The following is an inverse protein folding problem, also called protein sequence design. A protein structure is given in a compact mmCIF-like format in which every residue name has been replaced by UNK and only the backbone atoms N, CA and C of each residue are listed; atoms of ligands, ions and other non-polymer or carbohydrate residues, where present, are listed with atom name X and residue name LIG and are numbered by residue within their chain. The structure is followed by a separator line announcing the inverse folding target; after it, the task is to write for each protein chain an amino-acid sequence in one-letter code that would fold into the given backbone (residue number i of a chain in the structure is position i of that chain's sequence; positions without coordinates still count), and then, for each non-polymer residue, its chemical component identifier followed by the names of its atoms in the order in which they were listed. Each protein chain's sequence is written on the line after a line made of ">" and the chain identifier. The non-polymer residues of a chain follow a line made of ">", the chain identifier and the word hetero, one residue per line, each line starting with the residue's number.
data_IF_466202856099
#
_entry.id   IF_466202856099
#
_cell.length_a   1.000
_cell.length_b   1.000
_cell.length_c   1.000
_cell.angle_alpha   90.00
_cell.angle_beta   90.00
_cell.angle_gamma   90.00
#
_symmetry.space_group_name_H-M   'P 1'
#
loop_
_entity.id
_entity.type
_entity.pdbx_description
1 polymer ?
#
# COMPACT_ATOMS: atom_id res chain seq x y z
N UNK A 1 1.76 -21.61 -27.86
CA UNK A 1 0.71 -20.88 -27.16
C UNK A 1 0.90 -20.13 -27.26
N UNK A 2 0.06 -18.70 -27.10
CA UNK A 2 0.50 -17.32 -28.17
C UNK A 2 1.40 -16.61 -26.93
N UNK A 3 2.32 -15.87 -27.67
CA UNK A 3 3.29 -15.04 -26.59
C UNK A 3 2.39 -14.26 -25.99
N UNK A 4 1.37 -14.16 -26.21
CA UNK A 4 0.66 -12.45 -25.07
C UNK A 4 0.19 -13.50 -23.84
N UNK A 5 -0.28 -14.74 -24.28
CA UNK A 5 -0.38 -15.66 -22.80
C UNK A 5 0.38 -16.22 -22.07
N UNK A 6 1.98 -16.23 -22.44
CA UNK A 6 2.96 -16.10 -21.66
C UNK A 6 3.33 -15.10 -21.00
N UNK A 7 3.04 -13.75 -21.63
CA UNK A 7 3.42 -12.79 -20.52
C UNK A 7 2.56 -12.43 -19.59
N UNK A 8 0.95 -12.56 -20.09
CA UNK A 8 0.42 -12.76 -18.81
C UNK A 8 0.25 -13.07 -17.73
N UNK A 9 1.10 -14.77 -18.05
CA UNK A 9 0.88 -15.43 -16.85
C UNK A 9 2.18 -15.29 -15.85
N UNK A 10 3.44 -14.65 -17.09
CA UNK A 10 4.43 -14.21 -15.94
C UNK A 10 4.49 -12.91 -15.13
N UNK A 11 3.21 -11.69 -15.77
CA UNK A 11 2.65 -11.32 -15.13
C UNK A 11 1.64 -11.27 -14.34
N UNK A 12 1.26 -12.57 -13.69
CA UNK A 12 0.46 -12.16 -13.00
C UNK A 12 1.01 -12.21 -11.39
N UNK A 13 -0.14 -10.70 -10.60
CA UNK A 13 0.24 -10.01 -9.80
C UNK A 13 0.43 -11.09 -8.54
N UNK A 14 1.86 -11.73 -8.54
CA UNK A 14 2.46 -12.12 -7.28
C UNK A 14 1.11 -11.63 -6.22
N UNK A 15 0.53 -12.03 -5.73
CA UNK A 15 -0.01 -11.61 -4.67
C UNK A 15 0.82 -12.42 -3.15
N UNK A 16 0.73 -11.45 -2.49
CA UNK A 16 1.35 -11.96 -0.77
C UNK A 16 0.28 -11.54 0.30
N UNK A 17 0.44 -13.08 0.64
CA UNK A 17 -1.04 -12.73 1.65
C UNK A 17 -0.12 -13.26 3.43
N UNK A 18 -0.95 -12.56 3.93
CA UNK A 18 -0.86 -13.27 5.68
C UNK A 18 -1.86 -12.99 6.19
N UNK A 19 -2.23 -14.28 7.67
CA UNK A 19 -3.61 -14.31 8.03
C UNK A 19 -3.77 -13.83 9.16
N UNK A 20 -4.57 -13.06 10.15
CA UNK A 20 -4.49 -12.94 11.93
C UNK A 20 -5.72 -14.00 12.01
N UNK A 21 -5.13 -14.46 13.03
CA UNK A 21 -5.87 -15.70 13.73
C UNK A 21 -6.73 -14.40 15.11
N UNK A 22 -7.65 -15.39 15.61
CA UNK A 22 -8.43 -14.57 16.84
C UNK A 22 -8.74 -12.86 16.66
N UNK A 23 -9.29 -13.14 15.22
CA UNK A 23 -9.37 -11.42 14.87
C UNK A 23 -11.22 -11.39 13.81
N UNK A 24 -11.80 -10.21 15.03
CA UNK A 24 -13.12 -10.55 14.70
C UNK A 24 -13.35 -9.23 14.00
N UNK A 25 -13.66 -8.42 13.23
CA UNK A 25 -14.21 -7.31 12.84
C UNK A 25 -15.05 -6.86 13.79
N UNK A 26 -16.14 -7.57 14.30
CA UNK A 26 -17.17 -6.98 14.89
C UNK A 26 -16.04 -6.23 16.37
N UNK A 27 -14.62 -6.77 16.80
CA UNK A 27 -14.02 -6.56 17.30
C UNK A 27 -13.27 -5.35 17.04
N UNK A 28 -12.96 -5.39 15.49
CA UNK A 28 -11.61 -4.55 15.25
C UNK A 28 -12.50 -4.12 13.95
N UNK A 29 -12.74 -2.43 13.70
CA UNK A 29 -13.53 -2.01 12.71
C UNK A 29 -12.75 -1.74 11.71
N UNK A 30 -12.85 -2.53 10.70
CA UNK A 30 -11.82 -2.59 9.26
C UNK A 30 -11.68 -1.26 8.70
N UNK A 31 -12.93 -0.44 8.73
CA UNK A 31 -12.63 0.70 7.68
C UNK A 31 -11.53 1.84 8.89
N UNK A 32 -11.38 1.44 10.19
CA UNK A 32 -10.42 2.06 10.69
C UNK A 32 -8.86 1.68 10.44
N UNK A 33 -9.06 0.28 10.61
CA UNK A 33 -7.61 0.05 10.30
C UNK A 33 -7.23 0.23 8.69
N UNK A 34 -7.95 0.37 7.61
CA UNK A 34 -8.02 0.78 6.66
C UNK A 34 -7.67 2.89 6.89
N UNK A 35 -8.14 3.09 7.33
CA UNK A 35 -7.83 5.14 7.19
C UNK A 35 -6.32 5.03 8.51
N UNK A 36 -6.51 4.51 9.09
CA UNK A 36 -5.20 4.57 9.75
C UNK A 36 -3.98 3.75 9.74
N UNK A 37 -4.15 2.73 9.23
CA UNK A 37 -3.12 2.60 8.80
C UNK A 37 -2.68 1.81 7.45
N UNK A 38 -3.20 1.33 7.03
CA UNK A 38 -3.15 0.94 5.21
C UNK A 38 -2.92 2.63 4.15
N UNK A 39 -3.84 3.25 4.42
CA UNK A 39 -3.89 4.73 3.57
C UNK A 39 -2.88 5.23 3.37
N UNK A 40 -2.60 5.57 5.04
CA UNK A 40 -0.83 6.24 5.27
C UNK A 40 0.33 5.00 4.48
N UNK A 41 0.27 4.11 5.10
CA UNK A 41 1.10 3.21 4.32
C UNK A 41 1.45 3.17 2.96
N UNK A 42 0.58 3.21 2.27
CA UNK A 42 0.30 2.93 0.68
C UNK A 42 0.51 4.30 0.27
N UNK A 43 0.00 5.31 0.88
CA UNK A 43 0.10 6.93 0.32
C UNK A 43 2.10 6.76 0.37
N UNK A 44 2.76 6.07 1.45
CA UNK A 44 4.38 6.45 1.22
C UNK A 44 5.31 5.58 0.67
N UNK A 45 4.81 4.32 0.14
CA UNK A 45 4.83 3.45 -0.99
C UNK A 45 4.87 3.80 -2.25
N UNK A 46 3.82 4.66 -2.33
CA UNK A 46 3.30 5.66 -3.45
C UNK A 46 4.23 6.32 -4.33
N UNK A 47 4.57 7.39 -2.92
CA UNK A 47 5.24 8.47 -3.01
C UNK A 47 6.87 8.09 -3.12
N UNK A 48 7.14 7.32 -1.99
CA UNK A 48 8.98 7.12 -1.90
C UNK A 48 9.51 6.31 -2.70
N UNK A 49 8.45 5.03 -3.44
CA UNK A 49 9.38 4.19 -3.95
C UNK A 49 8.44 3.68 -5.61
N UNK A 50 7.64 4.66 -5.65
CA UNK A 50 6.63 4.49 -7.24
C UNK A 50 5.69 3.09 -7.18
N UNK A 51 5.48 2.69 -5.84
CA UNK A 51 4.86 1.50 -5.92
C UNK A 51 3.79 1.85 -5.10
N UNK A 52 2.51 1.27 -6.24
CA UNK A 52 1.15 1.59 -6.11
C UNK A 52 0.58 0.25 -5.75
N UNK A 53 0.48 -0.16 -4.72
CA UNK A 53 0.15 -1.35 -3.56
C UNK A 53 -1.16 -1.60 -3.18
N UNK A 54 -2.09 -2.34 -3.79
CA UNK A 54 -3.47 -2.22 -3.48
C UNK A 54 -3.36 -3.85 -2.37
N UNK A 55 -4.47 -3.67 -1.44
CA UNK A 55 -4.95 -4.78 -0.32
C UNK A 55 -6.22 -4.68 -0.67
N UNK A 56 -6.50 -6.21 -0.35
CA UNK A 56 -7.83 -6.82 -0.08
C UNK A 56 -7.53 -7.47 1.03
N UNK A 57 -8.73 -8.00 1.29
CA UNK A 57 -8.81 -9.12 2.92
C UNK A 57 -10.28 -9.72 2.69
N UNK A 58 -10.10 -10.98 3.29
CA UNK A 58 -11.40 -11.77 3.11
C UNK A 58 -11.53 -12.54 4.82
N UNK A 59 -12.71 -12.78 5.50
CA UNK A 59 -12.99 -13.55 6.35
C UNK A 59 -12.69 -15.04 6.16
N UNK A 60 -12.20 -15.42 6.75
CA UNK A 60 -11.07 -17.06 6.97
C UNK A 60 -11.98 -17.83 8.31
N UNK A 61 -11.89 -19.00 8.17
CA UNK A 61 -12.06 -20.09 9.19
C UNK A 61 -10.79 -20.97 9.21
N UNK A 62 -9.90 -20.84 10.55
CA UNK A 62 -8.63 -21.38 10.71
C UNK A 62 -9.10 -22.74 11.66
N UNK A 63 -8.95 -23.83 10.87
CA UNK A 63 -8.42 -25.45 11.05
C UNK A 63 -7.22 -25.14 11.58
N UNK A 64 -7.11 -25.35 12.43
CA UNK A 64 -5.48 -25.27 13.13
C UNK A 64 -5.82 -26.06 14.40
N UNK A 65 -6.84 -26.79 15.26
CA UNK A 65 -6.90 -27.69 15.86
C UNK A 65 -8.50 -27.30 16.45
N UNK A 66 -8.81 -28.77 17.01
CA UNK A 66 -10.36 -29.21 17.39
C UNK A 66 -11.17 -27.86 17.15
N UNK A 67 -11.15 -26.39 17.47
CA UNK A 67 -11.77 -25.31 17.43
C UNK A 67 -11.96 -24.71 16.22
N UNK A 68 -12.56 -24.32 15.35
CA UNK A 68 -12.71 -23.52 14.15
C UNK A 68 -12.01 -21.85 14.42
N UNK A 69 -11.65 -21.40 14.46
CA UNK A 69 -10.79 -19.83 14.49
C UNK A 69 -11.46 -18.96 13.52
N UNK A 70 -11.98 -18.07 14.20
CA UNK A 70 -12.12 -16.54 13.01
C UNK A 70 -10.92 -15.85 12.99
N UNK A 71 -10.50 -15.67 11.92
CA UNK A 71 -9.28 -15.04 11.04
C UNK A 71 -10.07 -13.87 9.71
N UNK A 72 -8.70 -12.71 9.50
CA UNK A 72 -8.70 -12.48 8.63
C UNK A 72 -7.52 -12.09 7.49
N UNK A 73 -7.56 -12.76 6.21
CA UNK A 73 -6.74 -12.84 5.38
C UNK A 73 -6.09 -11.53 4.54
N UNK A 74 -5.47 -11.20 4.83
CA UNK A 74 -5.01 -9.74 4.02
C UNK A 74 -4.30 -9.97 2.48
N UNK A 75 -4.30 -9.69 1.61
CA UNK A 75 -3.47 -10.23 0.40
C UNK A 75 -3.49 -8.61 -0.14
N UNK A 76 -2.11 -8.86 -0.48
CA UNK A 76 -1.08 -7.63 -1.54
C UNK A 76 -0.99 -7.40 -2.38
N UNK A 77 -1.16 -6.78 -3.58
CA UNK A 77 -1.19 -7.10 -5.13
C UNK A 77 -0.75 -5.43 -5.52
N UNK A 78 -0.03 -5.80 -6.25
CA UNK A 78 0.79 -4.57 -7.44
C UNK A 78 -0.37 -3.89 -8.11
N UNK A 79 -0.63 -2.66 -8.56
CA UNK A 79 -2.27 -2.06 -9.37
C UNK A 79 -1.01 -2.38 -10.82
N UNK A 80 -1.57 -2.43 -11.31
CA UNK A 80 -1.32 -2.84 -12.89
C UNK A 80 -1.71 -1.39 -13.74
N UNK A 81 -3.13 -0.88 -12.82
CA UNK A 81 -3.49 0.27 -13.63
C UNK A 81 -2.27 1.75 -13.77
N UNK A 82 -1.07 1.32 -12.42
CA UNK A 82 0.37 1.76 -13.14
C UNK A 82 1.37 1.91 -14.02
N UNK A 83 1.29 0.36 -13.95
CA UNK A 83 1.98 -0.13 -15.42
C UNK A 83 1.42 0.23 -16.92
N UNK A 84 0.17 0.78 -17.05
CA UNK A 84 -0.38 1.36 -18.08
C UNK A 84 -0.12 2.89 -18.29
N UNK A 85 0.69 3.70 -17.19
CA UNK A 85 0.82 5.32 -17.38
C UNK A 85 2.32 5.28 -17.29
N UNK A 86 3.39 3.96 -17.41
CA UNK A 86 4.45 4.15 -17.53
C UNK A 86 4.49 4.10 -19.48
N UNK A 87 5.47 5.19 -20.01
CA UNK A 87 4.94 5.37 -21.45
C UNK A 87 5.10 4.39 -22.26
N UNK A 88 4.35 4.07 -22.94
CA UNK A 88 4.21 2.69 -24.20
C UNK A 88 5.28 2.57 -25.02
N UNK A 89 6.05 3.74 -25.05
CA UNK A 89 7.00 3.94 -26.32
C UNK A 89 8.42 3.59 -25.74
N UNK A 90 8.56 2.31 -25.02
CA UNK A 90 9.75 1.86 -24.58
C UNK A 90 10.46 2.55 -23.35
N UNK A 91 10.10 3.51 -23.07
CA UNK A 91 10.50 4.28 -21.70
C UNK A 91 9.93 3.49 -20.21
N UNK A 92 11.43 3.26 -19.46
CA UNK A 92 11.05 2.56 -18.43
C UNK A 92 11.26 4.50 -17.32
N UNK A 93 10.60 5.44 -18.04
CA UNK A 93 10.27 6.35 -17.12
C UNK A 93 8.82 6.78 -16.45
N UNK A 94 8.43 7.33 -15.32
CA UNK A 94 6.88 7.64 -15.04
C UNK A 94 7.44 8.92 -14.33
N UNK A 95 6.71 9.95 -14.46
CA UNK A 95 6.46 10.70 -13.89
C UNK A 95 5.31 11.72 -12.72
N UNK A 96 5.61 12.14 -11.58
CA UNK A 96 4.79 12.38 -10.43
C UNK A 96 4.93 13.58 -10.04
N UNK A 97 3.37 14.19 -10.22
CA UNK A 97 3.47 15.22 -9.38
C UNK A 97 3.21 15.36 -8.38
N UNK A 98 3.60 15.81 -7.73
CA UNK A 98 3.29 16.30 -6.00
C UNK A 98 2.55 17.61 -5.95
N UNK A 99 1.82 17.46 -5.35
CA UNK A 99 0.53 19.04 -4.85
C UNK A 99 0.42 18.83 -3.23
N UNK A 100 0.94 19.98 -2.56
CA UNK A 100 0.63 20.67 -1.14
C UNK A 100 -0.85 20.08 -0.73
N UNK A 101 -1.21 19.14 0.28
CA UNK A 101 -2.41 18.86 0.96
C UNK A 101 -3.38 20.53 1.37
N UNK A 102 -4.56 20.67 1.47
CA UNK A 102 -4.93 21.54 1.72
C UNK A 102 -5.07 21.75 3.16
N UNK A 103 -4.55 22.68 3.68
CA UNK A 103 -4.59 23.38 5.32
C UNK A 103 -2.73 23.05 5.64
N UNK A 104 -1.94 22.62 4.60
CA UNK A 104 -0.37 22.34 5.06
C UNK A 104 0.12 23.71 4.18
N UNK A 105 1.41 24.40 5.72
CA UNK A 105 2.02 25.68 5.47
C UNK A 105 3.11 24.85 5.42
N UNK A 106 4.37 25.79 4.57
CA UNK A 106 5.73 25.90 4.04
C UNK A 106 5.64 25.85 2.37
N UNK A 107 6.91 25.38 2.59
CA UNK A 107 7.11 25.11 0.98
C UNK A 107 7.39 23.36 0.35
N UNK A 108 6.55 23.05 -0.36
CA UNK A 108 6.33 21.52 -0.62
C UNK A 108 8.08 21.13 -1.30
N UNK A 109 9.18 22.06 -1.56
CA UNK A 109 10.20 21.32 -1.39
C UNK A 109 10.94 20.83 -0.26
N UNK A 110 10.60 21.48 1.16
CA UNK A 110 11.07 21.37 2.24
C UNK A 110 10.21 19.89 2.99
N UNK A 111 9.33 19.18 2.50
CA UNK A 111 8.55 17.74 2.41
C UNK A 111 7.80 17.45 1.28
N UNK A 112 8.69 17.16 0.72
CA UNK A 112 8.49 16.52 -0.99
C UNK A 112 8.16 15.16 -0.83
N UNK A 113 8.60 14.30 0.64
CA UNK A 113 8.62 13.31 0.22
C UNK A 113 7.76 12.88 1.79
N UNK A 114 7.37 13.75 2.61
CA UNK A 114 6.61 13.56 3.36
C UNK A 114 4.94 13.33 3.13
N UNK A 115 4.62 11.95 2.88
CA UNK A 115 2.86 11.74 2.79
C UNK A 115 1.98 12.23 3.37
N UNK A 116 1.74 12.38 4.23
CA UNK A 116 1.08 12.99 5.45
C UNK A 116 0.76 15.03 4.53
N UNK A 117 2.04 15.55 4.25
CA UNK A 117 1.79 16.52 3.28
C UNK A 117 1.49 16.80 2.18
N UNK A 118 1.95 16.05 1.10
CA UNK A 118 1.94 16.07 -0.54
C UNK A 118 0.93 14.48 -0.61
N UNK A 119 0.36 15.24 -2.19
CA UNK A 119 -0.52 14.23 -2.82
C UNK A 119 0.28 13.85 -4.33
N UNK A 120 0.30 12.51 -4.67
CA UNK A 120 0.93 12.51 -5.57
C UNK A 120 -0.35 11.69 -6.68
N UNK A 121 0.15 12.26 -8.13
CA UNK A 121 -0.47 12.18 -9.32
C UNK A 121 0.75 12.13 -9.89
N UNK A 122 -0.12 10.97 -10.91
CA UNK A 122 0.94 10.51 -12.18
C UNK A 122 0.57 11.17 -13.40
N UNK A 123 0.93 11.47 -13.98
CA UNK A 123 1.48 12.42 -15.43
C UNK A 123 1.99 12.26 -16.79
N UNK A 124 1.34 12.20 -17.59
CA UNK A 124 2.28 11.44 -18.90
C UNK A 124 3.58 12.81 -19.19
N UNK A 125 4.41 11.48 -19.69
CA UNK A 125 5.72 12.68 -20.16
C UNK A 125 5.27 13.43 -21.26
N UNK A 126 4.52 14.16 -22.05
CA UNK A 126 3.74 15.21 -22.50
C UNK A 126 3.54 15.65 -21.77
N UNK A 127 2.95 15.97 -20.35
CA UNK A 127 2.40 16.59 -19.37
C UNK A 127 3.66 17.27 -18.60
N UNK A 128 4.55 16.34 -18.28
CA UNK A 128 5.74 16.58 -17.48
C UNK A 128 6.75 17.90 -18.44
N UNK A 129 6.60 17.02 -19.80
CA UNK A 129 7.64 18.24 -20.56
C UNK A 129 6.74 19.43 -20.61
N UNK A 130 5.50 19.97 -20.65
CA UNK A 130 4.78 20.69 -21.19
C UNK A 130 5.32 21.99 -20.03
N UNK A 131 4.74 21.05 -18.70
CA UNK A 131 5.05 22.16 -17.53
C UNK A 131 6.27 22.54 -17.32
N UNK A 132 7.35 21.69 -17.54
CA UNK A 132 8.60 22.20 -17.23
C UNK A 132 8.90 23.02 -18.12
N UNK A 133 8.61 23.84 -19.30
CA UNK A 133 8.81 24.56 -20.52
C UNK A 133 8.09 26.00 -19.72
N UNK A 134 6.87 25.62 -19.35
CA UNK A 134 6.12 26.72 -18.48
C UNK A 134 6.34 26.90 -17.10
N UNK A 135 7.49 26.34 -16.58
CA UNK A 135 8.11 26.79 -15.52
C UNK A 135 6.61 26.85 -14.34
N UNK A 136 6.08 26.47 -14.16
CA UNK A 136 4.37 26.03 -13.46
C UNK A 136 4.69 25.43 -12.07
N UNK A 137 5.99 25.55 -11.10
CA UNK A 137 6.33 24.62 -10.57
C UNK A 137 6.40 25.11 -8.95
N UNK A 138 5.47 26.37 -8.81
CA UNK A 138 5.94 27.36 -7.67
C UNK A 138 4.54 26.61 -6.37
N UNK A 139 3.77 25.26 -6.60
CA UNK A 139 3.28 24.96 -5.84
C UNK A 139 3.12 23.06 -5.90
N UNK A 140 4.01 23.19 -7.18
CA UNK A 140 4.01 21.30 -7.70
C UNK A 140 5.45 21.56 -8.26
N UNK A 141 5.79 20.05 -7.72
CA UNK A 141 6.91 19.47 -7.82
C UNK A 141 6.54 18.66 -8.76
N UNK A 142 7.63 18.27 -9.66
CA UNK A 142 7.43 17.39 -10.92
C UNK A 142 8.69 16.58 -10.63
N UNK A 143 8.69 15.46 -10.41
CA UNK A 143 9.61 14.32 -10.75
C UNK A 143 9.62 13.31 -12.00
N UNK A 144 10.86 13.21 -12.08
CA UNK A 144 11.00 11.88 -13.02
C UNK A 144 11.52 11.13 -12.49
N UNK A 145 11.15 9.72 -12.76
CA UNK A 145 11.30 8.27 -11.92
C UNK A 145 11.45 7.15 -12.63
N UNK A 146 12.80 6.45 -12.16
CA UNK A 146 12.44 5.34 -12.82
C UNK A 146 11.49 4.08 -12.18
N UNK A 147 10.39 3.32 -13.20
CA UNK A 147 9.89 2.51 -13.43
C UNK A 147 10.15 1.37 -12.59
N UNK A 148 9.41 0.99 -11.56
CA UNK A 148 10.26 0.06 -10.51
C UNK A 148 10.25 -1.38 -11.15
N UNK A 149 11.30 -2.28 -10.71
CA UNK A 149 11.65 -3.60 -11.75
C UNK A 149 10.65 -4.15 -10.65
N UNK A 150 10.33 -5.28 -11.26
CA UNK A 150 9.37 -6.65 -11.07
C UNK A 150 10.40 -7.24 -9.41
N UNK A 151 11.20 -7.52 -9.03
CA UNK A 151 11.84 -7.66 -8.06
C UNK A 151 11.98 -6.65 -7.06
N UNK A 152 12.02 -5.36 -7.77
CA UNK A 152 11.38 -4.13 -6.50
C UNK A 152 10.47 -4.23 -6.00
N UNK A 153 9.27 -4.32 -7.32
CA UNK A 153 8.06 -4.60 -6.90
C UNK A 153 7.79 -5.80 -5.85
N UNK A 154 8.37 -6.58 -5.90
CA UNK A 154 7.87 -7.89 -4.87
C UNK A 154 8.50 -7.44 -3.59
N UNK A 155 9.65 -7.15 -3.51
CA UNK A 155 10.36 -6.33 -2.30
C UNK A 155 9.53 -5.33 -1.70
N UNK A 156 9.13 -4.54 -2.00
CA UNK A 156 8.53 -3.47 -1.19
C UNK A 156 7.29 -3.94 -0.95
N UNK A 157 6.62 -5.09 -2.15
CA UNK A 157 5.03 -5.95 -1.39
C UNK A 157 5.30 -6.30 -0.38
N UNK A 158 6.66 -7.00 -0.07
CA UNK A 158 6.70 -7.94 1.06
C UNK A 158 6.89 -6.68 2.14
N UNK A 159 7.69 -5.82 1.95
CA UNK A 159 7.65 -4.85 2.66
C UNK A 159 6.36 -4.10 3.54
N UNK A 160 5.66 -3.85 2.36
CA UNK A 160 4.74 -3.15 2.66
C UNK A 160 3.64 -4.20 3.69
N UNK A 161 3.71 -5.51 3.46
CA UNK A 161 2.44 -6.46 3.92
C UNK A 161 3.16 -6.50 5.85
N UNK A 162 4.74 -6.53 5.67
CA UNK A 162 5.28 -6.92 7.13
C UNK A 162 5.03 -5.37 7.96
N UNK A 163 5.42 -3.86 7.33
CA UNK A 163 4.98 -2.84 8.29
C UNK A 163 3.14 -2.64 8.11
N UNK A 164 2.71 -3.01 7.57
CA UNK A 164 1.22 -3.31 7.87
C UNK A 164 0.81 -4.11 8.84
N UNK A 165 1.51 -5.42 9.03
CA UNK A 165 1.45 -6.58 9.98
C UNK A 165 1.57 -5.74 11.75
N UNK A 166 2.82 -4.90 11.34
CA UNK A 166 3.62 -4.47 12.78
C UNK A 166 2.33 -3.46 13.54
N UNK A 167 2.25 -2.58 12.44
CA UNK A 167 0.80 -1.36 12.90
C UNK A 167 0.14 -2.41 13.67
N UNK A 168 -0.69 -2.73 12.62
CA UNK A 168 -1.84 -3.74 12.92
C UNK A 168 -1.66 -4.16 14.12
N UNK A 169 -0.61 -4.94 14.60
CA UNK A 169 0.02 -6.08 15.86
C UNK A 169 -0.50 -4.72 17.21
N UNK A 170 0.02 -3.61 16.74
CA UNK A 170 0.64 -2.37 17.91
C UNK A 170 -0.90 -1.78 17.97
N UNK A 171 -1.81 -1.47 16.76
CA UNK A 171 -3.37 -0.93 17.10
C UNK A 171 -3.79 -2.40 17.61
N UNK A 172 -3.58 -3.75 17.39
CA UNK A 172 -4.48 -4.63 18.27
C UNK A 172 -3.98 -4.82 19.88
N UNK A 173 -3.09 -4.45 20.11
CA UNK A 173 -2.81 -4.45 21.44
C UNK A 173 -3.37 -3.12 22.56
N UNK A 174 -2.74 -1.94 22.01
CA UNK A 174 -3.57 -0.53 22.36
C UNK A 174 -4.94 -1.04 22.44
N UNK A 175 -5.91 -1.56 21.53
CA UNK A 175 -7.38 -1.73 21.60
C UNK A 175 -7.87 -2.69 22.76
N UNK A 176 -6.67 -4.18 22.84
CA UNK A 176 -7.28 -4.82 23.94
C UNK A 176 -7.15 -4.07 24.80
N UNK A 177 -6.23 -3.43 25.22
CA UNK A 177 -5.99 -2.88 26.54
C UNK A 177 -6.83 -1.50 26.86
N UNK A 178 -7.75 -0.85 25.71
CA UNK A 178 -8.61 0.40 26.04
C UNK A 178 -10.23 -1.10 26.22
N UNK A 179 -10.35 -2.03 25.97
CA UNK A 179 -11.26 -2.77 26.52
C UNK A 179 -11.01 -3.77 27.72
N UNK A 180 -9.97 -3.96 28.14
CA UNK A 180 -9.60 -4.57 29.55
C UNK A 180 -10.20 -3.74 30.66
N UNK A 181 -10.24 -2.65 30.25
CA UNK A 181 -10.89 -1.47 31.46
C UNK A 181 -12.50 -1.74 31.84
N UNK A 182 -12.96 -2.00 30.03
CA UNK A 182 -14.44 -2.45 29.90
C UNK A 182 -14.98 -4.04 30.20
N UNK A 183 -13.79 -5.18 30.96
CA UNK A 183 -14.37 -6.51 31.70
C UNK A 183 -14.57 -7.73 30.62
N UNK A 184 -14.27 -7.45 29.35
CA UNK A 184 -13.92 -8.86 28.56
C UNK A 184 -12.48 -9.37 28.24
N UNK A 185 -11.88 -9.88 28.42
CA UNK A 185 -10.66 -11.08 28.08
C UNK A 185 -10.79 -11.12 26.55
N UNK A 186 -9.95 -10.44 25.44
CA UNK A 186 -9.79 -10.99 24.25
C UNK A 186 -8.60 -11.79 24.37
N UNK A 187 -9.07 -12.55 23.05
CA UNK A 187 -7.37 -13.38 22.93
C UNK A 187 -6.55 -12.20 22.10
N UNK A 188 -5.09 -12.40 22.13
CA UNK A 188 -3.70 -11.23 21.37
C UNK A 188 -3.95 -12.01 20.21
N UNK A 189 -4.34 -11.39 19.03
CA UNK A 189 -4.11 -11.53 17.87
C UNK A 189 -2.43 -11.97 17.31
N UNK A 190 -2.83 -13.16 16.56
CA UNK A 190 -1.46 -14.02 16.34
C UNK A 190 -1.35 -13.68 14.64
N UNK A 191 -0.19 -13.25 14.53
CA UNK A 191 0.12 -13.04 12.50
C UNK A 191 0.42 -14.50 12.36
N UNK A 192 0.09 -14.88 11.01
CA UNK A 192 0.13 -16.19 10.18
C UNK A 192 0.85 -15.00 9.12
N UNK A 193 2.76 -15.39 9.00
CA UNK A 193 3.34 -14.76 7.79
C UNK A 193 3.21 -16.59 6.70
N UNK A 194 3.05 -15.95 5.45
CA UNK A 194 3.07 -17.12 4.31
C UNK A 194 4.71 -17.39 4.29
N UNK A 195 4.46 -19.48 4.45
CA UNK A 195 5.97 -19.86 4.60
C UNK A 195 6.34 -19.30 3.12
N UNK A 196 7.88 -19.47 3.73
CA UNK A 196 8.57 -18.85 2.56
C UNK A 196 8.87 -20.13 1.41
#
# INVERSE_FOLDING_TARGET
>A
MPKMLQMRQQMMPKMIDFTIKNFSVQDFPINEILERIWVPLRKTYLLTKCIDIVMTFQYVFINNDATEKEGVKFSFMYSSAFEHLADHRKSSKMYQLLTKRDGVEGDIHDFADDAKKVRVQFISNETFKKWGKEGRMTDRMVREMDAPNPQTIIKEMKNAMLDFAVELEQYAKNWNELRKTGGKKIEDPEILLPDD
#
